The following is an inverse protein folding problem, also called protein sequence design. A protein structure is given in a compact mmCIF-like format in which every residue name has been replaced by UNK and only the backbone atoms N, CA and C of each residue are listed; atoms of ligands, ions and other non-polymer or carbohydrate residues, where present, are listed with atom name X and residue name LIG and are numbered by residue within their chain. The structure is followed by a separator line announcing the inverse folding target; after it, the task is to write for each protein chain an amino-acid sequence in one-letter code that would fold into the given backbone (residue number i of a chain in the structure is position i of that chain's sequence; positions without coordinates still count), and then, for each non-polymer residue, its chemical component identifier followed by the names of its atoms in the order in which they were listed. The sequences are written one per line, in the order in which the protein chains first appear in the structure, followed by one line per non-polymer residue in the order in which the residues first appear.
data_IF_380598762645
#
_entry.id   IF_380598762645
#
_cell.length_a   1.000
_cell.length_b   1.000
_cell.length_c   1.000
_cell.angle_alpha   90.00
_cell.angle_beta   90.00
_cell.angle_gamma   90.00
#
_symmetry.space_group_name_H-M   'P 1'
#
loop_
_entity.id
_entity.type
_entity.pdbx_description
1 polymer ?
#
# COMPACT_ATOMS: atom_id res chain seq x y z
N UNK A 1 20.82 23.17 0.05
CA UNK A 1 19.61 22.82 0.17
C UNK A 1 19.11 21.35 0.69
N UNK A 2 19.93 20.50 0.16
CA UNK A 2 20.01 18.82 0.39
C UNK A 2 20.01 18.94 2.10
N UNK A 3 20.83 19.68 3.16
CA UNK A 3 21.35 19.45 4.35
C UNK A 3 20.14 20.37 5.22
N UNK A 4 19.57 21.02 4.36
CA UNK A 4 18.23 21.79 5.21
C UNK A 4 17.00 21.04 4.89
N UNK A 5 17.13 20.44 3.45
CA UNK A 5 15.92 19.43 3.50
C UNK A 5 15.76 18.13 4.77
N UNK A 6 16.93 17.42 4.76
CA UNK A 6 17.11 16.30 5.80
C UNK A 6 16.61 17.21 7.42
N UNK A 7 16.76 18.27 7.73
CA UNK A 7 16.83 18.54 9.09
C UNK A 7 15.38 18.77 9.39
N UNK A 8 15.00 20.02 8.03
CA UNK A 8 13.10 19.82 7.89
C UNK A 8 12.31 18.18 8.51
N UNK A 9 12.64 17.25 7.64
CA UNK A 9 12.16 16.21 7.17
C UNK A 9 12.01 15.55 8.45
N UNK A 10 13.29 15.32 9.19
CA UNK A 10 13.71 14.82 10.62
C UNK A 10 12.76 15.61 11.86
N UNK A 11 12.89 16.80 11.47
CA UNK A 11 12.42 17.33 12.90
C UNK A 11 10.34 17.28 12.44
N UNK A 12 10.26 17.24 11.27
CA UNK A 12 8.63 17.21 11.46
C UNK A 12 8.32 16.14 11.54
N UNK A 13 8.91 14.67 11.12
CA UNK A 13 8.57 13.55 11.24
C UNK A 13 8.76 13.18 12.30
N UNK A 14 9.51 14.27 14.14
CA UNK A 14 9.57 13.83 15.59
C UNK A 14 8.36 14.49 15.97
N UNK A 15 7.94 15.44 15.48
CA UNK A 15 6.84 16.23 15.85
C UNK A 15 5.62 15.68 15.70
N UNK A 16 5.13 14.90 14.11
CA UNK A 16 4.48 14.07 14.16
C UNK A 16 3.91 12.87 15.09
N UNK A 17 5.41 12.73 15.42
CA UNK A 17 5.48 11.08 16.52
C UNK A 17 5.21 11.71 17.70
N UNK A 18 5.75 12.75 18.80
CA UNK A 18 5.23 13.50 19.95
C UNK A 18 4.04 14.15 20.52
N UNK A 19 3.42 13.80 19.24
CA UNK A 19 1.82 14.31 19.15
C UNK A 19 1.12 12.82 19.15
N UNK A 20 1.46 11.85 18.02
CA UNK A 20 1.33 10.65 18.16
C UNK A 20 1.29 10.16 19.20
N UNK A 21 2.25 10.27 20.35
CA UNK A 21 2.22 9.80 21.86
C UNK A 21 1.66 10.46 22.45
N UNK A 22 0.95 11.91 22.86
CA UNK A 22 0.74 12.31 23.24
C UNK A 22 -0.87 11.84 23.37
N UNK A 23 -1.50 11.49 21.79
CA UNK A 23 -2.57 11.34 21.69
C UNK A 23 -2.84 9.66 22.14
N UNK A 24 -2.07 8.65 21.72
CA UNK A 24 -1.75 7.54 22.48
C UNK A 24 -2.59 7.25 23.86
N UNK A 25 -1.85 8.44 24.83
CA UNK A 25 -1.89 8.50 26.15
C UNK A 25 -3.35 9.25 26.69
N UNK A 26 -3.97 9.19 25.72
CA UNK A 26 -6.01 9.83 25.62
C UNK A 26 -6.15 8.69 24.89
N UNK A 27 -6.35 7.64 24.63
CA UNK A 27 -7.19 6.74 23.98
C UNK A 27 -7.06 6.79 22.69
N UNK A 28 -6.68 7.77 21.99
CA UNK A 28 -6.20 7.36 20.49
C UNK A 28 -5.15 6.61 20.02
N UNK A 29 -5.40 5.76 19.25
CA UNK A 29 -4.49 4.48 18.67
C UNK A 29 -3.59 5.77 17.62
N UNK A 30 -2.37 4.98 17.12
CA UNK A 30 -1.59 5.58 16.22
C UNK A 30 -2.00 5.41 14.75
N UNK A 31 -2.95 4.67 14.67
CA UNK A 31 -3.38 4.28 12.94
C UNK A 31 -4.79 5.40 13.05
N UNK A 32 -5.53 5.33 13.55
CA UNK A 32 -6.67 6.72 13.88
C UNK A 32 -5.67 7.98 13.72
N UNK A 33 -4.60 7.99 14.68
CA UNK A 33 -4.13 9.65 14.02
C UNK A 33 -3.53 9.84 13.35
N UNK A 34 -2.89 9.10 12.35
CA UNK A 34 -2.35 8.90 11.05
C UNK A 34 -3.67 9.30 10.54
N UNK A 35 -4.69 8.65 10.45
CA UNK A 35 -5.95 8.93 9.59
C UNK A 35 -6.33 10.45 9.98
N UNK A 36 -6.72 10.56 10.89
CA UNK A 36 -6.83 12.11 11.33
C UNK A 36 -5.93 12.92 10.78
N UNK A 37 -4.67 12.99 10.82
CA UNK A 37 -3.55 13.56 10.05
C UNK A 37 -3.70 13.89 8.65
N UNK A 38 -4.13 12.15 7.83
CA UNK A 38 -4.46 12.47 6.94
C UNK A 38 -5.09 13.54 6.06
N UNK A 39 -6.78 13.08 6.73
CA UNK A 39 -7.80 14.22 6.45
C UNK A 39 -7.17 15.86 6.38
N UNK A 40 -6.53 16.28 7.72
CA UNK A 40 -6.46 17.25 7.89
C UNK A 40 -5.24 17.94 7.07
N UNK A 41 -4.39 17.57 6.73
CA UNK A 41 -3.23 17.77 5.79
C UNK A 41 -3.75 17.57 5.00
N UNK A 42 -4.89 16.90 4.02
CA UNK A 42 -5.01 17.33 2.18
C UNK A 42 -6.30 18.65 2.87
N UNK A 43 -7.06 18.74 3.67
CA UNK A 43 -7.32 20.47 3.58
C UNK A 43 -6.05 21.24 3.43
N UNK A 44 -5.24 21.00 4.23
CA UNK A 44 -4.79 22.03 4.48
C UNK A 44 -3.72 22.11 2.84
N UNK A 45 -3.36 21.06 2.49
CA UNK A 45 -2.60 21.46 1.01
C UNK A 45 -4.02 22.20 0.01
N UNK A 46 -5.00 21.71 -0.31
CA UNK A 46 -6.13 22.12 -0.99
C UNK A 46 -6.21 23.77 -0.50
N UNK A 47 -5.93 24.47 0.55
CA UNK A 47 -5.99 25.87 1.15
C UNK A 47 -4.80 26.40 0.74
N UNK A 48 -3.69 25.51 0.30
CA UNK A 48 -2.44 25.98 -0.13
C UNK A 48 -2.43 26.58 -1.30
N UNK A 49 -2.86 25.76 -2.26
CA UNK A 49 -2.94 25.71 -3.32
C UNK A 49 -4.16 26.45 -3.60
N UNK A 50 -4.85 27.23 -3.12
CA UNK A 50 -5.54 28.11 -3.82
C UNK A 50 -4.83 29.42 -2.90
N UNK A 51 -4.23 29.88 -1.97
CA UNK A 51 -3.19 30.53 -1.98
C UNK A 51 -2.01 30.65 -2.71
N UNK A 52 -1.37 29.72 -3.39
CA UNK A 52 -0.42 29.84 -3.60
C UNK A 52 -0.28 30.16 -5.47
N UNK A 53 -1.34 29.02 -5.81
CA UNK A 53 -1.58 29.26 -7.09
C UNK A 53 -2.95 29.45 -7.51
N UNK A 54 -3.42 30.38 -7.26
CA UNK A 54 -5.02 30.60 -7.34
C UNK A 54 -5.56 29.68 -8.23
N UNK A 55 -5.69 28.50 -7.60
CA UNK A 55 -6.55 27.40 -8.22
C UNK A 55 -7.88 27.61 -7.22
N UNK A 56 -8.84 26.72 -8.09
CA UNK A 56 -10.48 26.86 -7.72
C UNK A 56 -10.14 25.82 -6.39
N UNK A 57 -10.21 26.12 -4.98
CA UNK A 57 -10.35 24.68 -4.33
C UNK A 57 -11.71 23.70 -5.10
N UNK A 58 -11.45 22.82 -4.45
CA UNK A 58 -12.34 21.47 -4.96
C UNK A 58 -12.79 21.29 -3.58
N UNK A 59 -12.82 22.14 -2.33
CA UNK A 59 -13.60 21.87 -1.29
C UNK A 59 -14.78 22.95 -1.42
N UNK A 60 -15.78 22.22 -0.63
CA UNK A 60 -16.85 23.22 -0.92
C UNK A 60 -17.08 24.22 0.25
N UNK A 61 -17.63 25.46 -0.35
CA UNK A 61 -17.11 26.48 0.35
C UNK A 61 -18.09 26.38 1.85
N UNK A 62 -17.62 26.98 3.31
CA UNK A 62 -18.09 26.72 4.46
C UNK A 62 -17.08 25.32 4.88
N UNK A 63 -16.61 24.42 4.38
CA UNK A 63 -15.89 23.17 5.06
C UNK A 63 -14.28 23.26 4.54
N UNK A 64 -13.84 24.28 4.40
CA UNK A 64 -12.47 24.36 4.04
C UNK A 64 -11.80 24.61 5.35
N UNK A 65 -10.29 24.71 4.95
CA UNK A 65 -9.13 24.41 5.86
C UNK A 65 -9.48 26.00 6.97
N UNK A 66 -9.53 27.03 6.06
CA UNK A 66 -9.89 28.45 7.23
C UNK A 66 -11.13 28.40 8.02
N UNK A 67 -11.84 27.47 7.59
CA UNK A 67 -13.42 27.08 8.12
C UNK A 67 -13.07 26.66 9.79
N UNK A 68 -11.99 25.56 9.56
CA UNK A 68 -11.73 24.34 10.61
C UNK A 68 -10.91 25.32 11.64
N UNK A 69 -9.85 25.90 11.45
CA UNK A 69 -8.74 26.15 12.11
C UNK A 69 -8.95 27.55 12.95
N UNK A 70 -9.71 28.54 12.97
CA UNK A 70 -10.35 29.54 13.66
C UNK A 70 -11.27 28.44 14.80
N UNK A 71 -11.73 27.52 14.61
CA UNK A 71 -12.68 27.04 15.08
C UNK A 71 -12.14 26.59 17.25
N UNK A 72 -12.87 26.46 18.00
CA UNK A 72 -12.11 26.09 19.33
C UNK A 72 -13.82 25.23 19.93
N UNK A 73 -12.78 24.50 20.93
CA UNK A 73 -14.34 23.54 21.62
C UNK A 73 -15.17 22.32 20.82
N UNK A 74 -16.55 23.01 21.38
CA UNK A 74 -16.98 21.46 20.80
C UNK A 74 -17.69 21.93 19.27
N UNK A 75 -17.83 23.00 19.26
CA UNK A 75 -17.98 23.44 17.67
C UNK A 75 -17.22 23.09 16.71
N UNK A 76 -15.81 23.46 17.00
CA UNK A 76 -14.79 22.53 16.07
C UNK A 76 -15.05 21.10 16.07
N UNK A 77 -15.18 20.33 17.04
CA UNK A 77 -15.44 19.00 16.84
C UNK A 77 -17.27 18.56 15.60
N UNK A 78 -17.65 19.32 16.18
CA UNK A 78 -19.26 19.51 15.50
C UNK A 78 -18.65 19.69 13.77
N UNK A 79 -18.05 20.78 13.35
CA UNK A 79 -17.68 21.10 12.38
C UNK A 79 -16.54 20.40 12.04
N UNK A 80 -15.73 19.38 12.50
CA UNK A 80 -14.83 18.68 11.65
C UNK A 80 -15.42 17.57 10.97
N UNK A 81 -16.63 16.89 12.08
CA UNK A 81 -17.41 15.96 11.75
C UNK A 81 -18.29 15.98 10.13
N UNK A 82 -18.70 17.13 10.69
CA UNK A 82 -19.55 17.55 9.54
C UNK A 82 -18.77 17.67 8.37
N UNK A 83 -17.66 18.26 8.05
CA UNK A 83 -16.83 18.51 6.65
C UNK A 83 -16.17 16.80 6.45
N UNK A 84 -16.21 15.75 7.17
CA UNK A 84 -15.49 14.96 7.02
C UNK A 84 -16.79 14.18 6.52
N UNK A 85 -17.93 14.18 6.92
CA UNK A 85 -19.10 13.57 6.22
C UNK A 85 -19.28 14.23 4.75
N UNK A 86 -19.40 15.39 4.60
CA UNK A 86 -19.51 16.15 2.99
C UNK A 86 -18.67 15.76 2.73
N UNK A 87 -17.33 15.47 2.40
CA UNK A 87 -16.33 15.23 1.57
C UNK A 87 -16.13 14.08 1.59
N UNK A 88 -16.81 13.20 2.57
CA UNK A 88 -16.97 11.19 2.04
C UNK A 88 -18.20 11.19 1.30
N UNK A 89 -18.55 12.18 0.91
CA UNK A 89 -20.05 12.62 0.10
C UNK A 89 -19.61 12.71 -1.40
N UNK A 90 -18.30 13.21 -1.59
CA UNK A 90 -17.46 13.50 -3.02
C UNK A 90 -17.14 12.37 -4.24
N UNK A 91 -16.98 12.43 -4.88
CA UNK A 91 -16.40 11.62 -6.48
C UNK A 91 -14.70 11.97 -5.95
N UNK A 92 -14.22 10.70 -6.74
CA UNK A 92 -12.81 10.96 -7.66
C UNK A 92 -11.49 11.26 -6.36
N UNK A 93 -10.87 11.80 -6.36
CA UNK A 93 -9.50 11.93 -5.35
C UNK A 93 -10.35 12.03 -3.97
N UNK A 94 -10.83 13.54 -3.86
CA UNK A 94 -11.66 13.53 -2.49
C UNK A 94 -12.36 12.63 -1.69
N UNK A 95 -13.30 11.97 -2.77
CA UNK A 95 -14.24 11.07 -2.15
C UNK A 95 -13.36 9.67 -1.48
N UNK A 96 -12.33 9.58 -2.39
CA UNK A 96 -11.34 8.26 -1.93
C UNK A 96 -10.47 8.49 -1.11
N UNK A 97 -10.12 9.95 -0.34
CA UNK A 97 -9.01 10.48 0.68
C UNK A 97 -10.46 10.21 1.27
N UNK A 98 -11.65 10.33 1.58
CA UNK A 98 -12.65 10.33 2.70
C UNK A 98 -12.84 9.39 3.01
N UNK A 99 -12.45 8.43 2.44
CA UNK A 99 -13.87 6.84 1.95
C UNK A 99 -14.22 6.95 3.32
N UNK A 100 -15.64 6.88 3.87
CA UNK A 100 -16.34 6.33 4.95
C UNK A 100 -15.69 7.41 6.44
N UNK A 101 -14.98 8.70 6.05
CA UNK A 101 -14.33 9.37 6.88
C UNK A 101 -15.21 9.16 8.10
N UNK A 102 -13.92 8.91 9.12
CA UNK A 102 -14.75 9.31 10.45
C UNK A 102 -13.82 9.86 11.67
N UNK A 103 -13.96 10.61 12.54
CA UNK A 103 -13.05 11.49 13.22
C UNK A 103 -12.84 10.27 14.64
N UNK A 104 -12.14 10.39 14.99
CA UNK A 104 -11.73 9.25 16.31
C UNK A 104 -11.19 10.13 17.23
N UNK A 105 -10.69 11.35 17.61
CA UNK A 105 -10.22 12.28 18.63
C UNK A 105 -11.57 13.16 19.27
N UNK A 106 -12.11 12.45 19.91
CA UNK A 106 -13.31 13.38 20.60
C UNK A 106 -13.08 14.52 21.93
N UNK A 107 -12.00 14.80 22.04
CA UNK A 107 -11.18 15.64 22.64
C UNK A 107 -10.91 16.92 21.89
N UNK A 108 -11.64 18.23 21.74
CA UNK A 108 -11.55 19.36 20.94
C UNK A 108 -10.18 19.91 21.48
N UNK A 109 -9.75 20.09 22.19
CA UNK A 109 -8.01 20.19 22.86
C UNK A 109 -7.19 19.68 22.22
N UNK A 110 -7.09 18.39 21.66
CA UNK A 110 -6.13 17.11 21.27
C UNK A 110 -6.33 17.63 19.80
N UNK A 111 -7.48 17.71 18.84
CA UNK A 111 -8.03 18.08 17.64
C UNK A 111 -7.34 19.51 17.02
N UNK A 112 -7.57 20.32 17.94
CA UNK A 112 -7.12 21.61 17.59
C UNK A 112 -5.34 21.33 17.91
N UNK A 113 -4.73 20.49 18.47
CA UNK A 113 -3.31 20.31 18.36
C UNK A 113 -2.62 19.94 17.28
N UNK A 114 -3.56 19.41 16.61
CA UNK A 114 -3.59 18.29 15.36
C UNK A 114 -3.34 19.48 14.33
N UNK A 115 -4.24 20.47 14.30
CA UNK A 115 -4.72 21.85 13.03
C UNK A 115 -3.89 22.28 13.05
N UNK A 116 -3.59 22.91 14.86
CA UNK A 116 -2.06 24.05 14.80
C UNK A 116 -1.03 23.44 13.98
N UNK A 117 -0.59 22.13 14.27
CA UNK A 117 0.86 21.48 13.87
C UNK A 117 1.12 21.49 12.65
N UNK A 118 -0.55 21.23 12.22
CA UNK A 118 -0.67 21.48 10.38
C UNK A 118 -0.12 22.84 9.59
N UNK A 119 -1.08 23.69 10.75
CA UNK A 119 -0.88 24.72 10.16
C UNK A 119 -0.33 25.84 10.54
N UNK A 120 1.48 25.34 11.00
CA UNK A 120 2.69 26.02 11.31
C UNK A 120 3.70 25.83 10.50
N UNK A 121 2.86 24.78 9.33
CA UNK A 121 4.10 24.52 8.24
C UNK A 121 3.70 24.50 7.02
N UNK A 122 4.08 25.13 5.87
CA UNK A 122 3.84 25.27 4.41
C UNK A 122 4.51 24.04 3.98
N UNK A 123 3.12 23.02 3.49
CA UNK A 123 3.33 21.72 3.22
C UNK A 123 3.58 21.83 1.49
N UNK A 124 2.87 22.60 0.15
CA UNK A 124 3.35 22.79 -0.85
C UNK A 124 4.87 22.92 -1.20
N UNK A 125 5.13 24.06 -0.20
CA UNK A 125 6.47 24.66 -0.40
C UNK A 125 7.56 23.67 0.05
N UNK A 126 7.46 22.42 0.44
CA UNK A 126 8.15 21.38 0.47
C UNK A 126 8.49 20.72 -0.69
N UNK A 127 9.71 20.41 -1.44
CA UNK A 127 9.70 19.43 -2.00
C UNK A 127 9.16 18.06 -2.14
N UNK A 128 8.23 17.87 -3.70
CA UNK A 128 7.47 16.39 -3.58
C UNK A 128 8.07 15.02 -2.82
N UNK A 129 9.51 15.38 -3.14
CA UNK A 129 9.95 13.91 -2.57
C UNK A 129 10.61 13.64 -1.42
N UNK A 130 10.46 15.53 -0.53
CA UNK A 130 10.17 15.42 1.00
C UNK A 130 8.91 15.25 1.45
N UNK A 131 7.99 15.54 0.77
CA UNK A 131 6.46 15.29 1.46
C UNK A 131 6.58 13.76 1.37
N UNK A 132 6.81 13.07 0.16
CA UNK A 132 6.59 11.69 0.15
C UNK A 132 7.31 10.82 1.60
N UNK A 133 8.54 11.63 1.73
CA UNK A 133 9.70 10.64 2.55
C UNK A 133 9.02 10.73 3.80
N UNK A 134 8.29 11.64 3.95
CA UNK A 134 7.70 12.23 5.42
C UNK A 134 6.52 11.11 5.69
N UNK A 135 5.57 10.90 4.73
CA UNK A 135 4.51 10.20 5.05
C UNK A 135 5.18 8.55 4.88
N UNK A 136 5.79 8.66 3.86
CA UNK A 136 6.36 7.34 4.17
C UNK A 136 7.14 6.54 5.42
N UNK A 137 7.62 7.50 5.98
CA UNK A 137 8.33 7.26 6.96
C UNK A 137 7.26 7.28 8.02
N UNK A 138 6.43 7.71 8.54
CA UNK A 138 4.88 7.75 9.34
C UNK A 138 4.25 6.48 8.89
N UNK A 139 4.11 5.98 7.93
CA UNK A 139 3.58 4.75 7.46
C UNK A 139 4.25 3.61 8.14
N UNK A 140 5.87 3.33 7.93
CA UNK A 140 6.59 2.77 7.85
C UNK A 140 6.75 2.36 9.77
N UNK A 141 7.13 3.10 10.21
CA UNK A 141 7.05 3.24 11.61
C UNK A 141 5.66 2.97 12.17
N UNK A 142 4.48 3.36 11.76
CA UNK A 142 3.07 2.28 12.10
C UNK A 142 2.78 1.08 11.70
N UNK A 143 3.22 0.91 10.84
CA UNK A 143 3.20 -0.71 10.50
C UNK A 143 4.28 -1.57 11.26
N UNK A 144 5.61 -1.05 11.64
CA UNK A 144 6.62 -1.76 12.68
C UNK A 144 5.92 -1.51 13.87
N UNK A 145 4.63 -1.18 14.57
CA UNK A 145 4.16 -0.87 15.86
C UNK A 145 3.64 -2.38 15.88
N UNK A 146 4.13 -2.95 16.84
CA UNK A 146 3.32 -4.51 17.22
C UNK A 146 2.13 -4.17 18.36
N UNK A 147 2.18 -2.87 18.73
CA UNK A 147 1.18 -2.66 19.36
C UNK A 147 -0.34 -2.12 18.43
N UNK A 148 -0.27 -1.82 17.38
CA UNK A 148 -0.94 -0.51 16.62
C UNK A 148 -2.07 -1.79 15.89
N UNK A 149 -1.44 -3.25 15.50
CA UNK A 149 -2.06 -4.00 14.35
C UNK A 149 -1.75 -3.59 13.13
N UNK A 150 -1.33 -2.45 12.95
CA UNK A 150 -0.96 -1.89 11.49
C UNK A 150 -0.11 -2.46 10.17
N UNK A 151 0.63 -3.26 10.95
CA UNK A 151 1.79 -4.03 10.10
C UNK A 151 0.86 -5.01 9.35
N UNK A 152 -0.37 -5.39 9.55
CA UNK A 152 -1.18 -6.34 8.48
C UNK A 152 -1.35 -5.60 7.23
N UNK A 153 -1.42 -4.29 6.66
CA UNK A 153 -0.97 -3.68 6.20
C UNK A 153 -0.27 -2.92 5.19
N UNK A 154 1.13 -3.59 5.62
CA UNK A 154 2.36 -2.71 5.33
C UNK A 154 3.39 -3.83 5.15
N UNK A 155 3.89 -3.61 3.94
CA UNK A 155 4.91 -4.70 3.36
C UNK A 155 6.30 -3.98 3.13
N UNK A 156 7.80 -4.64 4.02
CA UNK A 156 8.87 -3.82 3.71
C UNK A 156 9.40 -3.29 2.19
N UNK A 157 9.51 -2.01 2.17
CA UNK A 157 9.87 -1.44 0.53
C UNK A 157 11.13 -2.11 0.53
N UNK A 158 12.44 -2.94 1.35
CA UNK A 158 13.11 -3.36 0.57
C UNK A 158 12.66 -4.60 -0.17
N UNK A 159 11.34 -5.90 0.63
CA UNK A 159 11.17 -6.65 -0.72
C UNK A 159 10.31 -6.04 -1.59
N UNK A 160 9.64 -5.34 -1.35
CA UNK A 160 8.67 -4.33 -2.29
C UNK A 160 9.97 -3.95 -3.81
N UNK A 161 10.91 -3.64 -3.71
CA UNK A 161 11.73 -2.67 -4.84
C UNK A 161 12.48 -4.30 -5.16
N UNK A 162 13.11 -4.86 -4.46
CA UNK A 162 13.35 -6.20 -4.57
C UNK A 162 12.64 -6.93 -5.63
N UNK A 163 11.12 -7.27 -5.31
CA UNK A 163 10.26 -7.83 -6.33
C UNK A 163 9.94 -6.54 -7.65
N UNK A 164 9.63 -5.88 -7.80
CA UNK A 164 9.20 -4.96 -9.10
C UNK A 164 10.89 -4.92 -9.82
N UNK A 165 12.00 -5.08 -8.80
CA UNK A 165 13.26 -5.45 -9.99
C UNK A 165 13.43 -6.46 -10.62
N UNK A 166 12.58 -7.86 -9.95
CA UNK A 166 12.35 -8.64 -10.61
C UNK A 166 11.68 -9.39 -11.54
N UNK A 167 10.26 -8.03 -11.44
CA UNK A 167 9.27 -7.98 -12.93
C UNK A 167 9.64 -7.25 -13.85
N UNK A 168 10.03 -6.38 -13.54
CA UNK A 168 10.31 -5.29 -14.39
C UNK A 168 9.28 -4.75 -15.08
N UNK A 169 8.18 -3.86 -14.58
CA UNK A 169 7.18 -3.50 -15.32
C UNK A 169 7.76 -2.25 -16.07
N UNK A 170 6.85 -2.39 -17.16
CA UNK A 170 7.31 -1.92 -18.50
C UNK A 170 6.00 -0.73 -18.89
N UNK A 171 6.57 0.54 -19.15
CA UNK A 171 5.64 1.91 -19.26
C UNK A 171 4.58 1.22 -19.84
N UNK A 172 3.46 1.57 -20.27
CA UNK A 172 2.89 1.04 -20.96
C UNK A 172 1.11 -0.25 -20.47
N UNK A 173 1.96 -1.02 -19.49
CA UNK A 173 1.44 -2.38 -18.79
C UNK A 173 0.77 -1.64 -17.77
N UNK A 174 -0.47 -2.75 -17.40
CA UNK A 174 -1.48 -1.88 -16.34
C UNK A 174 -0.47 -3.31 -15.38
N UNK A 175 -0.79 -2.76 -13.98
CA UNK A 175 -0.01 -3.12 -12.38
C UNK A 175 -1.46 -3.15 -12.02
N UNK A 176 -1.31 -4.32 -11.12
CA UNK A 176 -2.59 -4.52 -10.04
C UNK A 176 -1.98 -4.65 -8.62
N UNK A 177 -2.21 -4.25 -7.63
CA UNK A 177 -2.21 -4.51 -6.36
C UNK A 177 -3.51 -5.09 -5.11
N UNK A 178 -4.05 -5.86 -5.43
CA UNK A 178 -6.01 -6.20 -5.00
C UNK A 178 -5.79 -6.38 -3.77
N UNK A 179 -4.22 -6.03 -3.02
CA UNK A 179 -4.80 -5.83 -1.48
C UNK A 179 -3.59 -5.21 -0.50
N UNK A 180 -3.98 -3.69 -1.71
CA UNK A 180 -3.07 -2.88 -1.33
C UNK A 180 -2.20 -2.12 -0.34
N UNK A 181 -2.52 -2.07 0.70
CA UNK A 181 -2.85 -1.82 1.80
C UNK A 181 -1.98 -0.48 1.89
N UNK A 182 -0.71 0.17 2.10
CA UNK A 182 -0.17 1.38 2.04
C UNK A 182 -0.28 2.07 0.53
N UNK A 183 -0.12 0.98 -0.74
CA UNK A 183 0.03 1.77 -1.82
C UNK A 183 1.47 1.22 -2.52
N UNK A 184 2.50 0.65 -1.46
CA UNK A 184 3.35 0.52 -1.45
C UNK A 184 4.25 -0.22 -2.96
N UNK A 185 3.53 -0.91 -3.45
CA UNK A 185 3.58 -1.99 -4.61
C UNK A 185 3.51 -0.81 -5.31
N UNK A 186 2.03 -0.35 -5.63
CA UNK A 186 1.99 0.71 -6.74
C UNK A 186 3.19 1.88 -7.44
N UNK A 187 3.78 2.12 -5.84
CA UNK A 187 4.22 3.04 -5.40
C UNK A 187 5.80 2.95 -6.35
N UNK A 188 6.32 2.15 -5.97
CA UNK A 188 7.46 1.31 -6.48
C UNK A 188 7.63 0.95 -8.07
N UNK A 189 6.31 0.12 -8.64
CA UNK A 189 6.15 0.48 -10.05
C UNK A 189 6.18 1.57 -10.82
N UNK A 190 5.38 2.23 -9.79
CA UNK A 190 5.26 3.60 -10.65
C UNK A 190 6.72 4.45 -11.34
N UNK A 191 7.91 4.74 -10.23
CA UNK A 191 8.76 4.95 -9.81
C UNK A 191 9.51 4.44 -10.96
N UNK A 192 9.83 3.29 -10.84
CA UNK A 192 10.14 2.40 -11.90
C UNK A 192 10.03 2.06 -13.17
N UNK A 193 8.63 2.60 -13.62
CA UNK A 193 8.27 3.10 -14.91
C UNK A 193 8.54 4.28 -15.47
N UNK A 194 8.58 5.25 -14.60
CA UNK A 194 8.93 7.04 -14.61
C UNK A 194 10.09 7.02 -15.31
N UNK A 195 10.74 6.12 -15.17
CA UNK A 195 12.43 6.64 -15.88
C UNK A 195 12.18 6.16 -17.48
N UNK A 196 11.30 4.83 -17.81
CA UNK A 196 11.70 4.38 -18.98
C UNK A 196 11.18 5.24 -19.94
N UNK A 197 10.55 6.32 -20.03
CA UNK A 197 9.90 7.38 -21.05
C UNK A 197 9.67 8.24 -21.26
N UNK A 198 10.12 9.37 -21.59
CA UNK A 198 9.82 10.62 -21.62
C UNK A 198 8.57 11.01 -22.20
N UNK A 199 8.35 9.92 -23.33
CA UNK A 199 6.84 10.24 -24.29
C UNK A 199 5.68 10.32 -23.66
N UNK A 200 5.10 11.34 -24.22
CA UNK A 200 3.73 11.76 -23.68
C UNK A 200 2.87 10.99 -23.13
N UNK A 201 2.46 10.58 -24.30
CA UNK A 201 1.48 9.72 -24.09
C UNK A 201 1.41 8.37 -23.19
N UNK A 202 2.69 7.84 -22.98
CA UNK A 202 3.00 6.99 -22.08
C UNK A 202 3.04 7.43 -20.98
N UNK A 203 3.52 8.34 -20.65
CA UNK A 203 3.16 9.23 -19.27
C UNK A 203 1.59 9.39 -19.03
N UNK A 204 0.81 10.15 -19.25
CA UNK A 204 -0.51 10.16 -19.63
C UNK A 204 -1.19 8.69 -19.46
N UNK A 205 -0.67 7.90 -20.13
CA UNK A 205 -1.29 6.41 -19.29
C UNK A 205 -0.84 6.63 -18.12
N UNK A 206 0.77 6.31 -17.89
CA UNK A 206 1.19 5.72 -16.40
C UNK A 206 0.44 6.46 -15.19
N UNK A 207 0.24 7.54 -15.50
CA UNK A 207 -0.61 8.20 -14.65
C UNK A 207 -1.66 8.43 -13.99
N UNK A 208 -3.00 7.70 -15.26
CA UNK A 208 -4.27 7.86 -14.85
C UNK A 208 -4.51 6.68 -15.10
N UNK A 209 -3.93 5.67 -15.53
CA UNK A 209 -4.21 4.45 -16.18
C UNK A 209 -4.10 3.01 -15.85
N UNK A 210 -2.28 3.15 -15.79
CA UNK A 210 -1.30 2.11 -15.80
C UNK A 210 -1.67 1.11 -13.88
N UNK A 211 -2.28 2.31 -12.80
CA UNK A 211 -2.44 1.29 -11.91
C UNK A 211 -3.30 1.04 -11.16
N UNK A 212 -3.70 0.27 -10.63
CA UNK A 212 -4.75 -0.15 -9.98
C UNK A 212 -4.67 -0.75 -8.37
N UNK A 213 -5.26 -0.13 -7.49
CA UNK A 213 -5.00 -0.59 -5.92
C UNK A 213 -6.68 -1.21 -5.12
N UNK A 214 -6.75 -2.39 -4.77
CA UNK A 214 -7.85 -2.77 -4.23
C UNK A 214 -7.79 -2.66 -2.76
N UNK A 215 -8.24 -2.18 -1.59
CA UNK A 215 -8.34 -2.42 0.30
C UNK A 215 -9.73 -2.22 0.48
N UNK A 216 -10.22 -3.35 1.28
CA UNK A 216 -11.86 -3.32 1.68
C UNK A 216 -11.36 -2.52 2.56
N UNK A 217 -10.49 -2.31 3.35
CA UNK A 217 -10.47 -1.20 5.14
C UNK A 217 -10.50 0.49 4.55
N UNK A 218 -11.64 1.05 5.02
CA UNK A 218 -11.86 2.18 4.67
C UNK A 218 -10.35 3.26 5.10
N UNK A 219 -10.04 3.35 6.08
CA UNK A 219 -8.61 4.01 6.69
C UNK A 219 -7.49 3.67 5.48
N UNK A 220 -7.51 2.41 5.17
CA UNK A 220 -6.06 2.14 4.48
C UNK A 220 -6.71 2.55 3.36
N UNK A 221 -7.22 2.91 2.65
CA UNK A 221 -7.78 2.99 0.87
C UNK A 221 -7.09 5.01 1.51
N UNK A 222 -7.89 5.42 2.37
CA UNK A 222 -7.55 7.05 2.66
C UNK A 222 -5.60 7.20 2.73
N UNK A 223 -5.19 6.43 3.52
CA UNK A 223 -3.90 6.20 3.80
C UNK A 223 -3.09 6.02 2.40
N UNK A 224 -3.11 4.73 1.62
CA UNK A 224 -3.06 4.47 0.50
C UNK A 224 -3.19 5.88 -0.36
N UNK A 225 -4.02 6.05 -0.87
CA UNK A 225 -5.13 6.88 -2.37
C UNK A 225 -4.03 8.86 -1.46
N UNK A 226 -3.51 8.94 -0.24
CA UNK A 226 -3.19 9.98 0.06
C UNK A 226 -1.22 10.00 -0.09
N UNK A 227 -0.75 8.54 -0.35
CA UNK A 227 0.19 8.22 0.20
C UNK A 227 0.60 8.73 -1.59
N UNK A 228 -0.20 8.27 -2.25
CA UNK A 228 0.18 8.10 -3.64
C UNK A 228 -0.07 9.78 -4.56
N UNK A 229 -0.76 10.45 -4.02
CA UNK A 229 -0.79 11.55 -4.18
C UNK A 229 -0.16 12.47 -3.75
N UNK A 230 0.85 12.36 -2.59
CA UNK A 230 1.91 12.96 -2.46
C UNK A 230 3.47 12.66 -3.02
N UNK A 231 3.11 11.64 -3.91
CA UNK A 231 3.98 11.45 -4.72
C UNK A 231 3.96 12.01 -6.76
N UNK A 232 2.80 12.25 -6.45
CA UNK A 232 2.10 13.07 -7.52
C UNK A 232 1.00 12.26 -8.51
N UNK A 233 1.07 11.05 -7.85
CA UNK A 233 0.37 10.24 -8.61
C UNK A 233 -1.55 10.23 -8.28
N UNK A 234 -2.34 10.06 -9.52
CA UNK A 234 -3.19 10.13 -9.59
C UNK A 234 -3.95 11.28 -9.13
N UNK A 235 -3.70 12.58 -9.59
CA UNK A 235 -3.95 14.13 -9.04
C UNK A 235 -5.47 14.26 -9.39
N UNK A 236 -6.20 13.44 -10.36
CA UNK A 236 -7.44 14.01 -10.42
C UNK A 236 -8.32 12.82 -9.84
N UNK A 237 -7.72 11.61 -10.34
CA UNK A 237 -8.43 10.43 -9.19
C UNK A 237 -7.67 9.15 -9.15
N UNK A 238 -8.10 8.45 -8.12
CA UNK A 238 -7.13 7.61 -7.08
C UNK A 238 -7.00 7.01 -7.87
N UNK A 239 -5.82 5.65 -8.19
CA UNK A 239 -5.98 4.70 -8.43
C UNK A 239 -6.11 3.37 -7.82
N UNK A 240 -7.07 3.97 -6.14
CA UNK A 240 -7.45 3.22 -4.71
C UNK A 240 -8.72 3.05 -4.74
N UNK A 241 -9.30 1.99 -4.55
CA UNK A 241 -10.43 1.21 -4.93
C UNK A 241 -10.60 0.66 -3.58
N UNK A 242 -11.94 1.03 -2.29
CA UNK A 242 -12.91 0.19 -1.02
C UNK A 242 -13.56 -0.56 -1.80
N UNK A 243 -13.23 -1.65 -1.80
CA UNK A 243 -13.39 -3.24 -2.22
C UNK A 243 -12.92 -4.36 -1.61
N UNK A 244 -14.20 -5.19 -1.85
CA UNK A 244 -13.29 -6.25 -1.18
C UNK A 244 -12.87 -7.40 -2.50
N UNK A 245 -12.12 -7.41 -2.81
CA UNK A 245 -11.28 -8.28 -3.64
C UNK A 245 -11.91 -9.87 -4.21
N UNK A 246 -11.91 -10.15 -3.12
CA UNK A 246 -12.63 -11.61 -2.92
C UNK A 246 -14.23 -12.24 -3.41
N UNK A 247 -14.76 -10.45 -3.43
CA UNK A 247 -16.52 -10.82 -3.34
C UNK A 247 -16.73 -11.01 -4.65
N UNK A 248 -16.10 -10.74 -5.85
CA UNK A 248 -16.74 -10.27 -7.53
C UNK A 248 -15.62 -10.84 -8.25
N UNK A 249 -16.10 -11.69 -9.40
CA UNK A 249 -15.27 -11.50 -10.33
C UNK A 249 -14.21 -10.40 -11.24
N UNK A 250 -13.11 -10.82 -11.37
CA UNK A 250 -12.55 -9.02 -11.39
C UNK A 250 -13.17 -8.76 -13.39
N UNK A 251 -13.14 -7.68 -13.22
CA UNK A 251 -13.86 -7.16 -14.51
C UNK A 251 -13.27 -6.87 -15.92
N UNK A 252 -11.74 -6.81 -15.15
CA UNK A 252 -10.30 -6.48 -16.07
C UNK A 252 -9.53 -7.33 -15.38
N UNK A 253 -8.60 -7.90 -16.88
CA UNK A 253 -7.71 -8.75 -16.51
C UNK A 253 -6.01 -7.76 -16.82
N UNK A 254 -5.17 -7.59 -16.12
CA UNK A 254 -3.74 -7.06 -16.04
C UNK A 254 -2.68 -7.59 -16.25
N UNK A 255 -1.74 -6.99 -17.12
CA UNK A 255 -0.79 -7.54 -17.44
C UNK A 255 0.49 -7.46 -16.11
N UNK A 256 0.09 -7.17 -15.18
CA UNK A 256 1.42 -6.80 -14.02
C UNK A 256 0.54 -7.27 -12.55
N UNK A 257 0.69 -8.20 -11.75
CA UNK A 257 0.25 -8.58 -10.15
C UNK A 257 1.63 -8.22 -9.53
N UNK A 258 1.47 -7.09 -8.15
CA UNK A 258 2.05 -7.21 -7.35
C UNK A 258 1.87 -7.25 -6.11
N UNK A 259 1.88 -8.30 -5.19
CA UNK A 259 0.72 -8.17 -3.97
C UNK A 259 1.40 -8.89 -2.56
N UNK A 260 0.90 -8.15 -1.22
CA UNK A 260 1.16 -9.16 -0.08
C UNK A 260 -0.83 -9.49 0.32
N UNK A 261 -1.05 -10.34 0.18
CA UNK A 261 -2.45 -10.61 0.59
C UNK A 261 -2.21 -10.82 2.18
N UNK A 262 -3.09 -10.57 2.83
CA UNK A 262 -3.22 -10.64 4.51
C UNK A 262 -3.05 -12.22 4.90
N UNK A 263 -2.00 -12.46 5.65
CA UNK A 263 -1.65 -13.58 6.57
C UNK A 263 -2.61 -14.23 7.53
N UNK A 264 -3.80 -13.18 7.59
CA UNK A 264 -4.98 -13.87 8.90
C UNK A 264 -6.01 -14.39 8.10
N UNK A 265 -6.66 -14.81 9.32
CA UNK A 265 -8.51 -15.33 8.24
C UNK A 265 -9.33 -14.29 7.87
N UNK A 266 -9.84 -14.25 7.33
CA UNK A 266 -10.88 -13.57 6.31
C UNK A 266 -12.43 -13.05 8.12
N UNK A 267 -12.61 -12.13 8.44
CA UNK A 267 -13.21 -11.73 9.66
C UNK A 267 -14.45 -12.51 10.08
N UNK A 268 -14.54 -12.59 11.08
CA UNK A 268 -15.59 -13.96 11.15
C UNK A 268 -17.44 -12.22 10.81
N UNK A 269 -18.11 -12.82 10.14
CA UNK A 269 -19.48 -12.31 9.87
C UNK A 269 -19.06 -11.45 8.83
N UNK A 270 -17.84 -11.45 7.49
CA UNK A 270 -17.48 -11.19 6.52
C UNK A 270 -18.60 -12.18 5.33
N UNK A 271 -19.23 -11.40 4.44
CA UNK A 271 -19.64 -11.34 3.14
C UNK A 271 -19.72 -13.09 3.14
N UNK A 272 -20.12 -13.67 2.97
CA UNK A 272 -19.62 -14.97 1.99
C UNK A 272 -19.83 -14.87 0.48
N UNK A 273 -17.87 -15.73 0.85
CA UNK A 273 -17.61 -15.37 -1.06
C UNK A 273 -18.33 -16.29 -1.94
N UNK A 274 -19.28 -16.25 -2.80
CA UNK A 274 -19.38 -16.36 -4.16
C UNK A 274 -19.21 -16.46 -5.32
N UNK A 275 -18.13 -16.80 -5.68
CA UNK A 275 -17.43 -16.85 -6.58
C UNK A 275 -16.86 -18.38 -7.49
N UNK A 276 -18.18 -18.66 -8.24
CA UNK A 276 -17.81 -19.91 -9.48
C UNK A 276 -17.35 -19.91 -10.29
N UNK A 277 -16.18 -18.76 -10.60
CA UNK A 277 -15.30 -19.24 -11.36
C UNK A 277 -13.90 -19.44 -10.97
N UNK A 278 -13.56 -19.37 -8.90
CA UNK A 278 -13.05 -20.09 -8.40
C UNK A 278 -12.67 -21.35 -8.68
N UNK A 279 -11.81 -22.38 -9.01
CA UNK A 279 -11.14 -23.50 -9.28
C UNK A 279 -11.39 -24.81 -8.06
N UNK A 280 -11.59 -23.83 -6.78
CA UNK A 280 -12.06 -25.08 -5.76
C UNK A 280 -12.44 -23.97 -4.66
N UNK A 281 -13.68 -24.18 -3.90
CA UNK A 281 -13.97 -24.02 -2.55
C UNK A 281 -13.08 -24.31 -1.69
N UNK A 282 -13.07 -22.80 -0.98
CA UNK A 282 -12.32 -23.46 0.44
C UNK A 282 -12.70 -22.14 1.53
N UNK A 283 -12.02 -22.30 2.63
CA UNK A 283 -12.38 -21.44 3.63
C UNK A 283 -11.06 -20.34 3.53
N UNK A 284 -9.64 -21.01 3.36
CA UNK A 284 -8.20 -20.72 3.34
C UNK A 284 -8.42 -18.94 2.46
N UNK A 285 -8.16 -18.04 3.33
CA UNK A 285 -7.90 -17.02 2.62
C UNK A 285 -7.33 -16.58 1.86
N UNK A 286 -6.05 -17.08 2.03
CA UNK A 286 -4.77 -16.83 1.34
C UNK A 286 -4.72 -17.83 -0.12
N UNK A 287 -5.09 -18.78 0.03
CA UNK A 287 -5.80 -19.60 -0.89
C UNK A 287 -6.68 -19.14 -2.14
N UNK A 288 -7.60 -18.18 -1.64
CA UNK A 288 -8.30 -17.75 -1.94
C UNK A 288 -7.86 -16.22 -3.07
N UNK A 289 -6.99 -15.65 -2.27
CA UNK A 289 -6.26 -14.48 -2.92
C UNK A 289 -5.82 -14.95 -4.07
N UNK A 290 -5.02 -16.67 -3.73
CA UNK A 290 -3.98 -17.01 -5.20
C UNK A 290 -4.63 -17.41 -6.23
N UNK A 291 -6.17 -17.47 -6.05
CA UNK A 291 -6.78 -18.09 -7.29
C UNK A 291 -7.50 -17.13 -7.78
N UNK A 292 -7.48 -15.70 -6.98
CA UNK A 292 -8.22 -14.46 -7.70
C UNK A 292 -6.96 -14.11 -8.44
N UNK A 293 -5.95 -14.10 -8.11
CA UNK A 293 -4.91 -13.01 -8.66
C UNK A 293 -4.18 -13.96 -9.97
N UNK A 294 -4.70 -15.24 -9.59
CA UNK A 294 -4.77 -15.88 -11.31
C UNK A 294 -5.74 -15.95 -12.16
N UNK A 295 -6.81 -15.47 -11.38
CA UNK A 295 -8.18 -15.53 -12.24
C UNK A 295 -7.78 -14.04 -12.84
N UNK A 296 -7.24 -12.81 -12.43
CA UNK A 296 -7.04 -11.31 -12.82
C UNK A 296 -5.93 -10.99 -14.01
N UNK A 297 -4.81 -12.19 -13.94
CA UNK A 297 -3.61 -12.65 -14.89
C UNK A 297 -4.16 -12.07 -16.24
N UNK A 298 -3.87 -11.50 -17.70
CA UNK A 298 -3.97 -11.60 -18.96
C UNK A 298 -3.17 -13.22 -19.20
N UNK A 299 -3.47 -13.37 -20.31
CA UNK A 299 -2.59 -14.38 -21.17
C UNK A 299 -1.27 -13.52 -21.07
N UNK A 300 -0.13 -14.18 -20.87
CA UNK A 300 1.08 -13.59 -20.78
C UNK A 300 1.77 -12.61 -20.02
N UNK A 301 0.49 -12.26 -18.97
CA UNK A 301 0.79 -11.51 -17.59
C UNK A 301 1.52 -12.22 -16.82
N UNK A 302 2.07 -11.78 -15.60
CA UNK A 302 3.04 -11.89 -14.88
C UNK A 302 2.59 -11.54 -12.91
N UNK A 303 2.65 -12.01 -12.34
CA UNK A 303 2.86 -11.77 -10.93
C UNK A 303 3.68 -12.37 -9.80
N UNK A 304 3.98 -11.56 -8.88
CA UNK A 304 4.95 -11.73 -7.78
C UNK A 304 3.98 -11.33 -6.70
N UNK A 305 3.68 -12.48 -5.82
CA UNK A 305 3.16 -12.52 -4.37
C UNK A 305 3.43 -13.52 -3.56
N UNK A 306 3.19 -12.49 -2.32
CA UNK A 306 3.89 -12.73 -0.59
C UNK A 306 2.65 -13.72 0.04
N UNK A 307 3.27 -15.04 0.14
CA UNK A 307 2.34 -15.92 0.55
C UNK A 307 3.22 -16.64 1.69
N UNK A 308 2.10 -17.26 2.33
CA UNK A 308 2.62 -18.32 4.04
C UNK A 308 2.87 -19.36 3.32
N UNK A 309 3.49 -20.10 4.04
CA UNK A 309 4.13 -21.60 4.00
C UNK A 309 2.83 -22.57 3.34
N UNK A 310 1.80 -22.17 4.30
CA UNK A 310 0.46 -23.02 3.95
C UNK A 310 0.12 -23.44 2.66
N UNK A 311 0.16 -22.46 1.89
CA UNK A 311 -0.27 -22.38 0.42
C UNK A 311 0.41 -23.00 -0.32
N UNK A 312 1.90 -23.57 0.28
CA UNK A 312 3.01 -24.53 -0.70
C UNK A 312 2.23 -25.88 -0.51
N UNK A 313 2.22 -26.59 1.13
CA UNK A 313 2.13 -27.61 1.52
C UNK A 313 0.38 -27.95 1.81
N UNK A 314 -0.04 -27.06 2.22
CA UNK A 314 -1.93 -27.72 2.32
C UNK A 314 -2.14 -28.58 1.65
N UNK A 315 -3.33 -29.56 2.21
CA UNK A 315 -3.78 -30.43 0.75
C UNK A 315 -5.25 -29.97 0.66
N UNK A 316 -5.93 -30.82 -0.14
CA UNK A 316 -7.30 -30.84 -0.45
C UNK A 316 -7.44 -29.88 -1.30
N UNK A 317 -8.10 -28.61 -1.03
CA UNK A 317 -7.97 -27.35 -2.12
C UNK A 317 -6.89 -26.73 -2.25
N UNK A 318 -5.69 -26.96 -1.15
CA UNK A 318 -4.03 -26.06 -2.03
C UNK A 318 -3.77 -27.07 -2.66
N UNK A 319 -3.82 -28.35 -2.85
CA UNK A 319 -3.08 -29.53 -3.86
C UNK A 319 -3.69 -28.98 -4.96
N UNK A 320 -5.38 -28.85 -4.91
CA UNK A 320 -5.97 -28.79 -6.25
C UNK A 320 -5.36 -27.38 -6.83
N UNK A 321 -5.57 -26.09 -6.04
CA UNK A 321 -4.87 -24.74 -6.62
C UNK A 321 -3.44 -24.75 -7.15
N UNK A 322 -2.76 -25.60 -6.36
CA UNK A 322 -1.32 -25.86 -7.30
C UNK A 322 -1.25 -26.25 -8.35
N UNK A 323 -1.85 -27.41 -8.05
CA UNK A 323 -1.86 -28.51 -9.86
C UNK A 323 -2.16 -27.61 -10.91
N UNK A 324 -3.29 -26.59 -10.64
CA UNK A 324 -4.23 -25.66 -11.33
C UNK A 324 -3.00 -24.70 -11.75
N UNK A 325 -2.56 -24.09 -11.02
CA UNK A 325 -1.20 -23.41 -11.15
C UNK A 325 -0.04 -23.89 -12.14
N UNK A 326 0.02 -25.26 -12.07
CA UNK A 326 1.44 -25.81 -12.83
C UNK A 326 0.84 -26.37 -13.80
N UNK A 327 -0.30 -26.59 -14.01
CA UNK A 327 -0.75 -26.81 -15.88
C UNK A 327 -1.33 -25.22 -16.36
N UNK A 328 -1.15 -24.37 -15.77
CA UNK A 328 -1.63 -22.87 -16.85
C UNK A 328 -0.92 -21.79 -16.10
N UNK A 329 -0.09 -22.03 -15.55
CA UNK A 329 1.11 -21.48 -15.23
C UNK A 329 2.06 -21.57 -15.22
N UNK A 330 3.32 -20.76 -15.34
CA UNK A 330 4.56 -20.96 -15.10
C UNK A 330 5.03 -20.10 -13.96
N UNK A 331 4.97 -21.15 -13.25
CA UNK A 331 5.65 -20.81 -11.88
C UNK A 331 6.95 -21.96 -11.69
N UNK A 332 7.96 -20.66 -12.25
CA UNK A 332 8.99 -19.95 -12.08
C UNK A 332 10.29 -20.15 -11.41
N UNK A 333 9.70 -19.25 -10.47
CA UNK A 333 10.70 -18.75 -8.81
C UNK A 333 9.62 -19.13 -7.66
N UNK A 334 10.26 -18.93 -6.74
CA UNK A 334 10.15 -19.67 -5.50
C UNK A 334 11.20 -18.74 -4.48
N UNK A 335 11.10 -17.65 -3.84
CA UNK A 335 12.10 -16.40 -2.77
C UNK A 335 11.32 -17.18 -1.76
N UNK A 336 12.36 -17.94 -0.74
CA UNK A 336 12.04 -18.25 0.43
C UNK A 336 12.48 -17.02 1.60
N UNK A 337 11.36 -16.19 1.95
CA UNK A 337 11.57 -15.34 2.79
C UNK A 337 12.35 -15.14 4.15
N UNK A 338 12.97 -14.58 4.99
CA UNK A 338 13.82 -14.60 6.08
C UNK A 338 12.79 -14.39 7.23
N UNK A 339 12.25 -15.56 8.70
CA UNK A 339 11.47 -14.73 9.22
C UNK A 339 12.08 -13.49 10.19
N UNK A 340 11.05 -12.74 10.79
CA UNK A 340 11.30 -11.92 11.74
C UNK A 340 11.26 -10.42 10.52
N UNK A 341 10.77 -10.21 9.75
CA UNK A 341 10.78 -9.09 8.79
C UNK A 341 9.38 -8.57 8.57
N UNK A 342 8.19 -9.85 8.71
CA UNK A 342 7.30 -8.85 8.79
C UNK A 342 6.86 -8.44 10.54
N UNK A 343 5.66 -8.18 10.91
CA UNK A 343 5.07 -7.65 12.08
C UNK A 343 4.54 -8.90 12.57
N UNK A 344 3.81 -9.67 12.34
CA UNK A 344 3.68 -10.96 12.47
C UNK A 344 4.98 -11.99 13.29
N UNK A 345 5.52 -12.18 14.27
CA UNK A 345 6.63 -12.78 14.20
C UNK A 345 6.33 -14.22 14.23
N UNK A 346 7.06 -15.31 13.71
CA UNK A 346 7.09 -16.03 13.05
C UNK A 346 6.64 -16.59 11.88
N UNK A 347 5.73 -15.78 11.14
CA UNK A 347 5.59 -15.66 9.66
C UNK A 347 6.67 -16.06 9.17
N UNK A 348 6.50 -18.06 8.24
CA UNK A 348 7.36 -18.01 7.33
C UNK A 348 6.30 -17.91 5.79
N UNK A 349 7.00 -16.97 5.07
CA UNK A 349 6.50 -16.49 4.48
C UNK A 349 7.49 -16.86 2.69
N UNK A 350 6.86 -16.76 1.25
CA UNK A 350 7.69 -17.08 0.31
C UNK A 350 6.99 -15.67 -0.63
N UNK A 351 8.25 -15.68 -1.92
CA UNK A 351 7.49 -14.97 -2.31
C UNK A 351 7.24 -15.92 -3.90
N UNK A 352 5.71 -16.14 -4.28
CA UNK A 352 6.32 -16.96 -5.84
C UNK A 352 6.15 -16.04 -6.96
N UNK A 353 6.65 -16.60 -8.17
CA UNK A 353 6.72 -15.59 -9.00
C UNK A 353 6.17 -16.45 -10.32
N UNK A 354 5.04 -16.15 -11.31
CA UNK A 354 4.54 -16.99 -12.15
C UNK A 354 4.10 -15.82 -13.02
N UNK A 355 4.12 -16.53 -14.14
CA UNK A 355 2.99 -15.73 -15.71
C UNK A 355 2.32 -17.01 -16.32
N UNK A 356 0.83 -16.69 -16.78
CA UNK A 356 0.02 -17.13 -17.05
C UNK A 356 0.27 -17.72 -18.78
N UNK A 357 -0.56 -18.48 -18.97
CA UNK A 357 -0.64 -19.65 -20.65
C UNK A 357 0.43 -20.27 -20.62
N UNK A 358 1.39 -20.66 -20.09
CA UNK A 358 2.74 -21.70 -20.28
C UNK A 358 2.54 -22.65 -18.85
N UNK A 359 2.55 -23.75 -19.28
CA UNK A 359 2.71 -24.81 -18.17
C UNK A 359 4.24 -24.88 -17.40
N UNK A 360 4.56 -25.12 -16.33
CA UNK A 360 5.50 -24.82 -15.38
C UNK A 360 6.54 -25.70 -16.02
N UNK A 361 7.81 -26.60 -15.91
CA UNK A 361 8.42 -27.24 -16.03
C UNK A 361 9.62 -27.35 -15.24
N UNK A 362 10.13 -26.31 -14.99
CA UNK A 362 11.20 -26.06 -13.79
C UNK A 362 10.87 -24.90 -12.81
N UNK A 363 11.29 -25.07 -11.43
CA UNK A 363 10.62 -24.14 -10.03
C UNK A 363 12.37 -24.10 -9.76
N UNK A 364 12.45 -23.08 -9.77
CA UNK A 364 14.22 -22.55 -8.84
C UNK A 364 13.05 -21.70 -7.29
N UNK A 365 13.92 -22.46 -6.55
CA UNK A 365 13.84 -22.11 -5.27
C UNK A 365 15.10 -21.12 -4.67
N UNK A 366 15.22 -20.53 -4.27
CA UNK A 366 16.13 -19.04 -3.52
C UNK A 366 16.13 -19.31 -2.42
N UNK A 367 16.54 -20.13 -1.39
CA UNK A 367 16.61 -20.04 0.46
C UNK A 367 17.27 -18.80 0.77
N UNK A 368 16.45 -17.77 1.08
CA UNK A 368 16.81 -16.67 1.57
C UNK A 368 16.18 -16.70 2.99
N UNK A 369 16.29 -17.58 4.01
CA UNK A 369 15.71 -18.13 5.13
C UNK A 369 16.57 -19.15 5.89
N UNK A 370 17.09 -20.10 5.32
CA UNK A 370 18.24 -20.86 6.13
C UNK A 370 19.43 -20.10 6.69
N UNK A 371 19.81 -20.02 7.92
CA UNK A 371 20.91 -19.41 8.15
C UNK A 371 20.95 -17.78 8.20
N UNK A 372 19.65 -16.98 7.79
CA UNK A 372 19.90 -15.75 7.71
C UNK A 372 18.54 -15.19 8.82
N UNK A 373 19.04 -13.82 9.60
CA UNK A 373 18.72 -13.69 10.95
C UNK A 373 18.49 -12.02 10.81
N UNK A 374 17.56 -11.97 10.28
CA UNK A 374 16.55 -10.08 10.72
C UNK A 374 16.11 -10.18 11.51
N UNK A 375 15.77 -8.96 11.61
CA UNK A 375 14.65 -8.80 13.00
C UNK A 375 13.85 -7.27 12.43
N UNK A 376 12.66 -6.90 13.26
CA UNK A 376 12.26 -5.55 12.81
C UNK A 376 13.02 -4.46 13.75
N UNK A 377 13.66 -4.79 14.76
CA UNK A 377 14.38 -4.10 15.63
C UNK A 377 15.75 -3.61 15.47
N UNK A 378 16.57 -4.96 15.11
CA UNK A 378 18.09 -5.12 14.71
C UNK A 378 18.76 -5.69 13.41
N UNK A 379 19.68 -6.06 13.27
CA UNK A 379 19.81 -6.45 11.72
C UNK A 379 18.57 -6.16 10.28
N UNK A 380 18.14 -5.08 10.48
CA UNK A 380 17.06 -4.88 9.41
C UNK A 380 17.33 -5.27 7.99
N UNK A 381 15.62 -5.73 6.95
CA UNK A 381 16.22 -6.04 6.08
C UNK A 381 16.47 -4.75 5.14
N UNK A 382 17.46 -4.73 4.69
CA UNK A 382 17.72 -3.59 3.35
C UNK A 382 17.93 -3.97 2.00
N UNK A 383 17.14 -3.22 1.10
CA UNK A 383 17.70 -3.95 -0.47
C UNK A 383 18.65 -4.66 -1.00
N UNK A 384 20.18 -3.51 -0.38
CA UNK A 384 21.16 -4.83 -0.83
C UNK A 384 21.19 -6.43 -0.23
N UNK A 385 20.59 -7.00 0.48
CA UNK A 385 20.64 -7.90 1.12
C UNK A 385 20.24 -9.17 0.09
N UNK A 386 19.12 -8.57 -0.66
CA UNK A 386 18.34 -8.85 -2.21
C UNK A 386 18.90 -9.07 -3.20
N UNK A 387 20.23 -8.63 -3.50
CA UNK A 387 20.88 -8.20 -4.53
C UNK A 387 21.58 -9.67 -5.48
N UNK A 388 21.69 -10.12 -4.79
CA UNK A 388 22.58 -11.73 -4.91
C UNK A 388 21.32 -12.50 -5.83
N UNK A 389 20.11 -12.73 -5.35
CA UNK A 389 18.43 -12.82 -5.09
C UNK A 389 18.32 -12.15 -6.76
N UNK A 390 18.48 -11.14 -7.15
CA UNK A 390 17.50 -10.68 -7.83
C UNK A 390 18.72 -10.64 -9.07
N UNK A 391 20.27 -10.97 -8.84
CA UNK A 391 20.87 -11.21 -9.82
C UNK A 391 20.89 -12.51 -10.28
N UNK A 392 20.43 -13.31 -9.46
CA UNK A 392 20.23 -15.25 -9.83
C UNK A 392 18.78 -15.02 -10.53
N UNK A 393 17.85 -14.53 -10.22
CA UNK A 393 17.02 -14.15 -11.00
C UNK A 393 16.66 -13.78 -12.57
N UNK A 394 17.80 -12.84 -12.99
CA UNK A 394 17.85 -12.36 -14.23
C UNK A 394 18.70 -12.88 -14.64
N UNK A 395 19.91 -13.86 -14.04
CA UNK A 395 20.65 -14.85 -14.74
C UNK A 395 20.00 -15.62 -16.11
N UNK A 396 20.87 -15.44 -17.38
CA UNK A 396 20.60 -16.27 -18.22
C UNK A 396 21.80 -16.98 -18.82
N UNK A 397 21.73 -18.21 -18.61
CA UNK A 397 21.09 -19.15 -18.28
C UNK A 397 21.22 -19.21 -16.84
N UNK A 398 19.74 -19.90 -15.95
CA UNK A 398 20.20 -19.93 -14.58
C UNK A 398 21.04 -21.09 -14.45
N UNK A 399 22.02 -20.74 -12.97
CA UNK A 399 23.07 -21.22 -12.69
C UNK A 399 22.08 -22.06 -11.15
N UNK A 400 22.80 -23.43 -10.75
CA UNK A 400 22.00 -23.38 -9.52
C UNK A 400 23.10 -23.62 -8.61
N UNK A 401 23.07 -23.03 -7.49
CA UNK A 401 24.31 -22.67 -6.85
C UNK A 401 24.25 -23.42 -5.25
N UNK A 402 23.62 -24.61 -5.37
CA UNK A 402 23.36 -25.13 -4.08
C UNK A 402 24.02 -26.25 -4.54
N UNK A 403 25.01 -27.32 -3.70
CA UNK A 403 25.42 -28.26 -4.25
C UNK A 403 25.06 -29.44 -3.53
#
# INVERSE_FOLDING_TARGET
NMTTNISTEQALTKEVWKLATTLAGQGVGYTDYVTQLTYLLFLKMDAENEELFEEESSIPEGYRWINLKEMDGLDLLSHYEKTLKILSEQDNLIGTIFTKAQNKIDKPVYLKKVISMIDEQQWLVMDGDVKGAIYEGILEKNGQDKKSGAGQYFTPRPLIQAMVDCLQPQIGETVCDPACGTGGFLLAAYDYMKEQSQDKGKRDFLNNNALHGVDNTPLVVTLASMNLYLHGIGTNRSPIACEDSLEKEPDTMVDVILANPPFGTRPAGSVDINRPDFYVETKNNQLNFLQHMMLMLKNGGRAAVVLPDNVLFEGGAGEIIRKKLLIDFNLHTILRLPTGIFYAQGVKANVLFFSKGQPTKDIWFYDYRTGVKHTLATNKLHRHHLDDFVACYNASPRVETYN
#
